data_IF_177285081787
#
_entry.id   IF_177285081787
#
_cell.length_a   1.000
_cell.length_b   1.000
_cell.length_c   1.000
_cell.angle_alpha   90.00
_cell.angle_beta   90.00
_cell.angle_gamma   90.00
#
_symmetry.space_group_name_H-M   'P 1'
#
loop_
_entity.id
_entity.type
_entity.pdbx_description
1 polymer ?
#
# COMPACT_ATOMS: atom_id res chain seq x y z
N UNK A 1 17.84 15.60 19.69
CA UNK A 1 17.46 14.24 20.22
C UNK A 1 19.10 14.27 20.33
N UNK A 2 18.76 12.77 21.39
CA UNK A 2 20.68 12.29 21.59
C UNK A 2 21.16 11.85 21.00
N UNK A 3 22.24 11.90 20.35
CA UNK A 3 23.09 10.95 19.49
C UNK A 3 22.91 9.36 19.43
N UNK A 4 22.68 8.90 20.79
CA UNK A 4 22.20 7.59 20.84
C UNK A 4 21.47 7.17 20.33
N UNK A 5 19.94 7.87 20.62
CA UNK A 5 19.05 7.55 19.92
C UNK A 5 19.06 8.15 18.63
N UNK A 6 19.48 8.49 17.77
CA UNK A 6 19.63 8.55 16.46
C UNK A 6 20.20 7.37 15.68
N UNK A 7 21.50 6.87 16.57
CA UNK A 7 22.07 5.80 16.26
C UNK A 7 21.62 4.44 16.23
N UNK A 8 20.71 4.52 17.39
CA UNK A 8 19.68 3.45 17.36
C UNK A 8 18.21 3.08 16.54
N UNK A 9 17.84 4.39 15.95
CA UNK A 9 17.07 4.28 14.98
C UNK A 9 17.68 3.85 14.17
N UNK A 10 18.47 4.33 13.31
CA UNK A 10 19.38 4.45 12.27
C UNK A 10 19.35 2.54 11.85
N UNK A 11 20.25 1.93 13.03
CA UNK A 11 20.19 0.80 13.04
C UNK A 11 18.70 -0.14 12.89
N UNK A 12 17.74 0.25 13.23
CA UNK A 12 16.63 -0.41 13.33
C UNK A 12 16.11 -0.04 11.93
N UNK A 13 16.36 0.70 11.76
CA UNK A 13 15.65 1.22 9.70
C UNK A 13 16.35 -0.01 9.27
N UNK A 14 18.29 0.14 9.26
CA UNK A 14 18.71 -0.27 8.46
C UNK A 14 18.46 -1.83 8.62
N UNK A 15 18.09 -2.19 9.62
CA UNK A 15 17.77 -4.19 10.15
C UNK A 15 16.59 -4.17 9.18
N UNK A 16 15.60 -3.36 9.25
CA UNK A 16 14.39 -3.60 8.95
C UNK A 16 14.35 -3.64 7.45
N UNK A 17 15.30 -2.82 6.75
CA UNK A 17 15.44 -3.17 5.29
C UNK A 17 16.08 -4.00 4.68
N UNK A 18 17.20 -4.31 5.96
CA UNK A 18 17.76 -6.13 5.13
C UNK A 18 17.10 -7.00 5.21
N UNK A 19 16.48 -7.07 6.59
CA UNK A 19 15.07 -7.98 6.37
C UNK A 19 14.47 -8.54 4.96
N UNK A 20 13.64 -7.48 4.70
CA UNK A 20 12.90 -7.00 3.17
C UNK A 20 13.03 -7.34 2.28
N UNK A 21 14.75 -6.97 1.83
CA UNK A 21 15.60 -7.18 1.04
C UNK A 21 15.83 -8.63 0.92
N UNK A 22 16.51 -8.99 2.19
CA UNK A 22 16.64 -10.37 2.18
C UNK A 22 15.18 -11.92 1.72
N UNK A 23 14.28 -11.11 2.41
CA UNK A 23 12.97 -11.98 2.12
C UNK A 23 12.71 -12.05 0.65
N UNK A 24 12.84 -10.65 -0.43
CA UNK A 24 12.50 -10.83 -1.56
C UNK A 24 13.37 -11.30 -2.53
N UNK A 25 14.85 -11.11 -1.74
CA UNK A 25 15.85 -12.36 -2.52
C UNK A 25 15.51 -13.57 -2.17
N UNK A 26 15.13 -13.78 -1.15
CA UNK A 26 15.07 -15.92 -0.98
C UNK A 26 13.43 -15.86 -1.87
N UNK A 27 12.67 -15.10 -1.87
CA UNK A 27 11.17 -15.30 -2.98
C UNK A 27 11.61 -15.22 -4.64
N UNK A 28 12.96 -13.91 -5.08
CA UNK A 28 12.83 -14.74 -6.41
C UNK A 28 13.64 -15.77 -6.50
N UNK A 29 14.90 -15.97 -5.53
CA UNK A 29 15.32 -17.47 -5.87
C UNK A 29 14.61 -18.38 -6.22
N UNK A 30 13.87 -18.46 -5.33
CA UNK A 30 12.28 -19.94 -4.96
C UNK A 30 11.34 -19.61 -6.30
N UNK A 31 11.95 -19.03 -7.64
CA UNK A 31 11.03 -18.90 -8.53
C UNK A 31 9.83 -18.04 -8.84
N UNK A 32 9.28 -17.39 -8.05
CA UNK A 32 8.01 -16.70 -8.06
C UNK A 32 8.10 -15.99 -9.34
N UNK A 33 8.50 -15.79 -10.73
CA UNK A 33 8.38 -15.29 -11.49
C UNK A 33 8.09 -15.56 -13.37
N UNK A 34 7.61 -17.15 -13.36
CA UNK A 34 7.10 -17.75 -14.35
C UNK A 34 6.16 -17.14 -15.00
N UNK A 35 4.95 -16.35 -14.17
CA UNK A 35 4.29 -15.80 -15.27
C UNK A 35 3.41 -14.43 -13.91
N UNK A 36 2.42 -13.48 -14.79
CA UNK A 36 2.52 -12.34 -14.20
C UNK A 36 1.19 -12.80 -13.39
N UNK A 37 0.47 -13.58 -13.74
CA UNK A 37 0.26 -14.46 -12.10
C UNK A 37 0.61 -14.96 -11.46
N UNK A 38 1.55 -15.52 -11.34
CA UNK A 38 2.54 -15.55 -10.07
C UNK A 38 2.98 -14.57 -9.57
N UNK A 39 3.62 -12.97 -9.85
CA UNK A 39 4.00 -12.19 -9.83
C UNK A 39 3.18 -11.31 -9.13
N UNK A 40 2.31 -11.11 -9.75
CA UNK A 40 0.97 -10.12 -9.00
C UNK A 40 -0.10 -10.78 -8.19
N UNK A 41 -0.34 -11.88 -8.43
CA UNK A 41 -1.43 -12.85 -7.95
C UNK A 41 -0.76 -13.54 -6.37
N UNK A 42 0.34 -14.08 -6.45
CA UNK A 42 1.19 -15.31 -5.73
C UNK A 42 0.84 -16.69 -6.39
N UNK A 43 0.34 -16.42 -7.27
CA UNK A 43 -0.08 -17.63 -8.22
C UNK A 43 -1.92 -17.73 -7.51
N UNK A 44 -2.06 -17.06 -6.77
CA UNK A 44 -3.78 -17.31 -6.45
C UNK A 44 -3.71 -18.43 -4.98
N UNK A 45 -2.73 -18.40 -4.54
CA UNK A 45 -2.38 -19.28 -3.33
C UNK A 45 -2.25 -18.66 -1.80
N UNK A 46 -2.32 -17.36 -2.22
CA UNK A 46 -2.43 -16.75 -0.56
C UNK A 46 -4.23 -16.97 -0.11
N UNK A 47 -3.54 -17.65 1.63
CA UNK A 47 -5.02 -17.78 2.70
C UNK A 47 -5.30 -16.81 3.18
N UNK A 48 -6.81 -16.65 3.33
CA UNK A 48 -7.53 -15.69 3.67
C UNK A 48 -6.52 -14.87 5.04
N UNK A 49 -6.13 -15.59 5.86
CA UNK A 49 -5.34 -14.93 7.05
C UNK A 49 -4.07 -13.62 6.27
N UNK A 50 -2.92 -14.04 5.61
CA UNK A 50 -2.16 -13.69 5.10
C UNK A 50 -2.88 -12.60 3.76
N UNK A 51 -3.63 -12.85 3.32
CA UNK A 51 -4.86 -11.83 2.77
C UNK A 51 -5.44 -10.45 3.45
N UNK A 52 -5.26 -10.67 4.46
CA UNK A 52 -5.91 -9.99 5.47
C UNK A 52 -4.92 -9.37 6.07
N UNK A 53 -3.78 -9.63 5.95
CA UNK A 53 -2.16 -8.94 6.64
C UNK A 53 -2.07 -8.56 5.55
N UNK A 54 -2.16 -8.43 4.19
CA UNK A 54 -1.88 -7.82 3.26
C UNK A 54 -2.56 -6.54 2.73
N UNK A 55 -3.95 -6.39 3.11
CA UNK A 55 -5.11 -5.63 2.76
C UNK A 55 -4.97 -4.61 4.29
N UNK A 56 -4.91 -5.18 5.77
CA UNK A 56 -4.59 -4.29 6.61
C UNK A 56 -2.73 -3.32 6.50
N UNK A 57 -1.76 -3.67 5.88
CA UNK A 57 -0.51 -3.54 5.56
C UNK A 57 -0.86 -2.67 4.68
N UNK A 58 -1.83 -2.68 4.04
CA UNK A 58 -2.28 -1.92 2.60
C UNK A 58 -2.80 -0.68 2.85
N UNK A 59 -3.66 -0.72 3.80
CA UNK A 59 -4.85 0.05 4.11
C UNK A 59 -3.96 1.57 5.04
N UNK A 60 -3.49 0.96 6.12
CA UNK A 60 -2.50 1.61 7.03
C UNK A 60 -0.98 2.71 6.33
N UNK A 61 -0.54 3.38 6.50
CA UNK A 61 0.42 3.97 5.56
C UNK A 61 0.59 5.27 6.34
N UNK A 62 1.46 5.89 5.89
CA UNK A 62 2.74 7.26 6.24
C UNK A 62 1.49 8.31 6.78
N UNK A 63 0.20 8.50 5.90
CA UNK A 63 -1.14 9.52 5.82
C UNK A 63 -1.25 8.98 7.87
N UNK A 64 -1.78 8.26 7.83
CA UNK A 64 -1.83 7.15 8.96
C UNK A 64 -1.57 7.69 10.27
N UNK A 65 -0.30 7.52 9.91
CA UNK A 65 0.90 7.74 11.09
C UNK A 65 0.89 9.38 11.16
N UNK A 66 0.81 10.46 9.84
CA UNK A 66 1.54 11.49 10.13
C UNK A 66 0.16 12.71 9.97
N UNK A 67 -0.38 12.00 9.11
CA UNK A 67 -1.81 13.27 9.27
C UNK A 67 -3.05 12.85 9.44
N UNK A 68 -3.09 11.45 10.23
CA UNK A 68 -4.59 11.30 11.06
C UNK A 68 -4.26 12.11 12.36
N UNK A 69 -3.05 11.92 13.25
CA UNK A 69 -2.79 12.77 14.59
C UNK A 69 -2.75 14.24 14.44
N UNK A 70 -2.23 14.47 13.47
CA UNK A 70 -2.44 15.94 13.28
C UNK A 70 -3.47 16.91 13.23
N UNK A 71 -4.56 15.85 12.30
CA UNK A 71 -5.81 16.75 12.09
C UNK A 71 -6.97 16.41 13.37
N UNK A 72 -6.63 15.36 14.00
CA UNK A 72 -7.39 15.08 15.28
C UNK A 72 -6.26 16.36 15.91
N UNK A 73 -5.63 16.73 16.27
CA UNK A 73 -4.76 17.66 17.22
C UNK A 73 -5.66 19.36 16.88
N UNK A 74 -6.00 19.20 15.28
CA UNK A 74 -6.28 20.14 15.02
C UNK A 74 -8.14 20.04 15.48
N UNK A 75 -8.60 19.54 15.13
CA UNK A 75 -10.04 19.28 15.11
C UNK A 75 -10.98 18.80 16.51
N UNK A 76 -9.41 18.61 17.08
CA UNK A 76 -10.29 17.52 18.55
C UNK A 76 -10.97 16.22 18.15
N UNK A 77 -11.98 16.34 19.63
CA UNK A 77 -12.67 14.76 19.40
C UNK A 77 -13.51 14.30 18.01
N UNK A 78 -14.02 16.06 17.41
CA UNK A 78 -14.71 15.25 16.46
C UNK A 78 -14.13 14.90 15.20
N UNK A 79 -12.81 14.46 15.16
CA UNK A 79 -12.33 13.83 14.05
C UNK A 79 -12.23 12.68 14.49
N UNK A 80 -13.20 11.86 15.24
CA UNK A 80 -13.60 10.22 15.85
C UNK A 80 -14.36 9.83 14.30
N UNK A 81 -15.04 10.95 14.26
CA UNK A 81 -15.66 10.53 12.56
C UNK A 81 -15.08 9.90 11.96
N UNK A 82 -13.51 10.11 11.47
CA UNK A 82 -12.93 9.81 10.96
C UNK A 82 -12.70 7.92 10.21
N UNK A 83 -13.02 7.52 11.85
CA UNK A 83 -13.26 6.07 12.03
C UNK A 83 -14.36 5.11 11.43
N UNK A 84 -15.36 5.81 11.58
CA UNK A 84 -16.62 5.68 10.55
C UNK A 84 -16.67 5.52 9.30
N UNK A 85 -15.77 6.74 8.87
CA UNK A 85 -15.55 6.38 7.38
C UNK A 85 -14.45 5.51 7.05
N UNK A 86 -13.36 5.16 7.57
CA UNK A 86 -12.52 4.18 7.41
C UNK A 86 -13.30 2.69 7.12
N UNK A 87 -13.74 2.44 8.72
CA UNK A 87 -15.29 1.37 8.40
C UNK A 87 -16.09 1.58 7.36
N UNK A 88 -16.70 2.05 6.73
CA UNK A 88 -17.45 2.18 5.85
C UNK A 88 -16.75 1.53 4.52
N UNK A 89 -15.35 2.31 4.22
CA UNK A 89 -14.53 1.58 2.84
C UNK A 89 -14.60 0.14 3.46
N UNK A 90 -14.38 -0.22 4.41
CA UNK A 90 -13.88 -1.69 4.38
C UNK A 90 -15.08 -2.39 3.67
N UNK A 91 -16.33 -2.12 4.38
CA UNK A 91 -17.68 -2.72 4.34
C UNK A 91 -18.23 -2.71 3.14
N UNK A 92 -18.38 -1.65 2.49
CA UNK A 92 -18.06 -1.04 0.69
C UNK A 92 -17.44 -2.30 -0.21
N UNK A 93 -16.37 -2.60 0.25
CA UNK A 93 -14.95 -3.15 -0.62
C UNK A 93 -15.51 -4.65 -0.33
N UNK A 94 -15.47 -4.65 0.70
CA UNK A 94 -16.26 -6.46 1.72
C UNK A 94 -17.47 -7.01 0.62
N UNK A 95 -18.39 -5.65 0.45
CA UNK A 95 -19.55 -6.79 -0.40
C UNK A 95 -19.44 -6.93 -1.68
N UNK A 96 -18.47 -5.82 -2.50
CA UNK A 96 -18.28 -5.98 -4.27
C UNK A 96 -17.01 -6.80 -4.05
N UNK A 97 -15.72 -6.80 -3.20
CA UNK A 97 -14.92 -8.03 -3.02
C UNK A 97 -15.09 -9.51 -3.41
N UNK A 98 -15.82 -10.24 -2.98
CA UNK A 98 -15.97 -11.38 -3.02
C UNK A 98 -16.74 -11.77 -4.33
N UNK A 99 -17.32 -11.22 -4.99
CA UNK A 99 -18.27 -11.42 -6.20
C UNK A 99 -16.88 -11.24 -7.25
N UNK A 100 -16.11 -10.20 -7.09
CA UNK A 100 -15.06 -9.35 -8.11
C UNK A 100 -14.22 -10.76 -8.58
N UNK A 101 -13.62 -10.74 -6.83
CA UNK A 101 -12.81 -12.09 -6.95
C UNK A 101 -13.35 -13.45 -7.76
N UNK A 102 -14.38 -13.98 -7.33
CA UNK A 102 -15.23 -15.14 -8.10
C UNK A 102 -14.78 -14.72 -10.25
N UNK A 103 -15.33 -13.80 -10.19
CA UNK A 103 -15.29 -13.28 -11.74
C UNK A 103 -13.56 -13.45 -12.26
N UNK A 104 -12.35 -12.79 -11.61
CA UNK A 104 -11.37 -12.06 -11.82
C UNK A 104 -10.41 -13.96 -12.00
N UNK A 105 -10.85 -15.09 -10.98
CA UNK A 105 -10.62 -16.19 -11.04
C UNK A 105 -11.18 -16.67 -12.35
N UNK A 106 -11.99 -16.63 -13.05
CA UNK A 106 -12.72 -17.32 -13.76
C UNK A 106 -12.14 -17.30 -15.31
N UNK A 107 -11.83 -15.29 -15.40
CA UNK A 107 -11.42 -14.70 -16.36
C UNK A 107 -10.16 -14.49 -16.91
N UNK A 108 -9.86 -15.21 -15.69
CA UNK A 108 -7.89 -14.53 -15.40
C UNK A 108 -7.43 -13.35 -14.86
N UNK A 109 -8.36 -12.47 -14.65
CA UNK A 109 -7.85 -11.31 -14.44
C UNK A 109 -6.45 -10.70 -13.31
N UNK A 110 -5.79 -9.81 -14.36
CA UNK A 110 -4.52 -9.46 -13.33
C UNK A 110 -4.72 -8.04 -12.80
N UNK A 111 -5.21 -7.25 -13.82
CA UNK A 111 -5.40 -5.69 -13.51
C UNK A 111 -7.09 -5.19 -13.13
N UNK A 112 -7.17 -4.67 -12.90
CA UNK A 112 -8.81 -3.52 -12.52
C UNK A 112 -9.25 -3.57 -14.23
N UNK A 113 -8.06 -3.05 -15.28
CA UNK A 113 -8.44 -2.57 -16.64
C UNK A 113 -8.87 -4.21 -17.50
N UNK A 114 -8.76 -5.03 -16.99
CA UNK A 114 -8.82 -6.51 -17.34
C UNK A 114 -10.37 -6.18 -16.80
N UNK A 115 -11.25 -6.20 -15.94
CA UNK A 115 -12.59 -6.01 -15.42
C UNK A 115 -13.30 -5.26 -16.10
N UNK A 116 -12.48 -4.17 -16.36
CA UNK A 116 -13.30 -2.99 -18.01
C UNK A 116 -13.52 -3.14 -18.61
N UNK A 117 -12.03 -4.12 -19.16
CA UNK A 117 -12.44 -4.24 -21.03
C UNK A 117 -13.62 -5.47 -20.99
N UNK A 118 -13.57 -6.22 -19.86
CA UNK A 118 -14.78 -7.69 -20.03
C UNK A 118 -15.68 -6.84 -19.48
N UNK A 119 -15.94 -6.02 -18.89
CA UNK A 119 -17.55 -5.97 -18.68
C UNK A 119 -18.08 -4.96 -19.85
N UNK A 120 -17.39 -3.51 -20.70
CA UNK A 120 -17.86 -2.89 -21.18
C UNK A 120 -16.99 -2.93 -22.64
N UNK A 121 -16.11 -3.58 -23.11
CA UNK A 121 -15.93 -4.01 -24.43
C UNK A 121 -15.02 -2.84 -24.60
N UNK A 122 -14.84 -1.90 -24.35
CA UNK A 122 -14.26 -0.30 -24.96
C UNK A 122 -13.04 -0.29 -24.37
N UNK A 123 -11.80 -0.04 -25.41
CA UNK A 123 -10.22 0.46 -25.07
C UNK A 123 -10.07 0.90 -24.64
N UNK A 124 -10.97 2.39 -25.41
CA UNK A 124 -10.86 3.75 -24.72
C UNK A 124 -10.48 3.68 -23.23
N UNK A 125 -12.26 3.39 -22.66
CA UNK A 125 -12.41 3.28 -21.51
C UNK A 125 -11.41 2.42 -20.70
N UNK A 126 -11.02 1.71 -21.22
CA UNK A 126 -10.05 0.73 -20.51
C UNK A 126 -8.74 1.87 -20.42
N UNK A 127 -8.07 1.85 -21.29
CA UNK A 127 -7.18 2.72 -21.11
C UNK A 127 -7.33 4.29 -20.16
N UNK A 128 -8.55 4.64 -20.39
CA UNK A 128 -8.94 6.34 -19.65
C UNK A 128 -8.55 5.24 -18.09
N UNK A 129 -8.95 4.36 -17.88
CA UNK A 129 -9.10 4.01 -16.34
C UNK A 129 -7.90 3.83 -15.97
N UNK A 130 -7.00 2.59 -16.62
CA UNK A 130 -5.66 2.78 -16.42
C UNK A 130 -4.67 3.70 -15.93
N UNK A 131 -5.57 5.15 -17.25
CA UNK A 131 -4.37 6.31 -16.76
C UNK A 131 -4.43 6.87 -15.57
N UNK A 132 -6.22 7.07 -15.01
CA UNK A 132 -6.39 7.34 -13.95
C UNK A 132 -6.02 6.46 -12.89
N UNK A 133 -6.02 5.62 -13.19
CA UNK A 133 -5.30 4.46 -11.31
C UNK A 133 -3.61 4.38 -11.17
N UNK A 134 -2.85 4.66 -12.45
CA UNK A 134 -1.27 4.97 -12.10
C UNK A 134 -1.23 6.81 -11.84
N UNK A 135 -2.06 7.57 -12.46
CA UNK A 135 -1.83 9.11 -11.70
C UNK A 135 -2.10 8.89 -10.41
N UNK A 136 -3.60 8.25 -9.81
CA UNK A 136 -4.14 8.27 -8.67
C UNK A 136 -2.88 7.68 -7.30
N UNK A 137 -2.07 6.51 -8.00
CA UNK A 137 -1.28 5.96 -7.43
C UNK A 137 0.43 6.20 -7.35
N UNK A 138 0.44 7.02 -8.43
CA UNK A 138 2.07 7.91 -8.45
C UNK A 138 1.26 8.87 -7.90
N UNK A 139 0.48 9.91 -7.46
CA UNK A 139 0.23 10.96 -6.39
C UNK A 139 0.32 10.10 -4.99
N UNK A 140 -0.58 9.35 -5.13
CA UNK A 140 -0.42 8.47 -3.50
C UNK A 140 1.04 8.04 -3.01
N UNK A 141 1.69 7.44 -4.38
CA UNK A 141 3.15 6.74 -4.12
C UNK A 141 4.10 8.38 -3.71
N UNK A 142 3.99 9.98 -4.42
CA UNK A 142 4.60 10.71 -3.97
C UNK A 142 4.86 11.22 -2.94
N UNK A 143 3.07 11.04 -2.06
CA UNK A 143 2.42 11.43 -0.74
C UNK A 143 3.46 10.52 0.70
N UNK A 144 3.55 9.27 0.42
CA UNK A 144 3.90 8.24 1.16
C UNK A 144 5.71 8.55 1.23
N UNK A 145 6.46 8.99 0.24
CA UNK A 145 7.81 9.30 -0.23
C UNK A 145 8.00 10.16 0.65
N UNK A 146 7.09 11.45 0.37
CA UNK A 146 7.50 12.68 1.69
C UNK A 146 6.86 12.40 2.47
N UNK A 147 6.16 11.56 3.35
CA UNK A 147 5.82 11.07 4.45
C UNK A 147 7.80 10.03 5.20
N UNK A 148 7.79 9.44 4.15
CA UNK A 148 9.20 8.82 5.05
C UNK A 148 10.06 9.43 4.99
N UNK A 149 9.89 10.70 4.07
CA UNK A 149 11.48 11.60 4.23
C UNK A 149 11.62 12.32 5.69
N UNK A 150 9.97 13.15 5.90
CA UNK A 150 9.81 13.49 7.71
C UNK A 150 10.22 12.76 7.96
N UNK A 151 9.75 11.07 8.44
CA UNK A 151 9.96 10.43 9.36
C UNK A 151 11.34 10.52 9.87
N UNK A 152 12.23 10.00 8.51
CA UNK A 152 13.71 10.06 8.57
C UNK A 152 14.25 11.14 9.18
N UNK A 153 13.48 12.20 8.32
CA UNK A 153 14.54 13.90 9.47
C UNK A 153 14.17 13.75 10.58
N UNK A 154 12.95 13.56 11.05
CA UNK A 154 12.25 13.39 12.79
C UNK A 154 13.69 12.87 13.31
N UNK A 155 13.55 11.34 12.63
CA UNK A 155 14.28 10.26 13.75
C UNK A 155 16.02 10.66 13.42
N UNK A 156 16.52 10.91 12.54
CA UNK A 156 17.93 12.22 12.24
C UNK A 156 17.95 12.85 13.14
N UNK A 157 17.33 13.71 13.73
CA UNK A 157 17.50 14.79 14.58
C UNK A 157 17.90 15.96 13.21
N UNK A 158 17.37 16.07 11.71
CA UNK A 158 17.98 16.80 11.10
C UNK A 158 18.97 16.18 10.55
N UNK A 159 19.94 15.09 10.50
CA UNK A 159 21.18 14.85 9.95
C UNK A 159 20.70 14.62 8.37
N UNK A 160 19.65 13.79 8.13
CA UNK A 160 18.80 13.85 7.02
C UNK A 160 17.59 14.12 6.29
N UNK A 161 18.12 15.64 6.06
CA UNK A 161 16.94 16.85 5.34
C UNK A 161 15.60 15.40 4.63
N UNK A 162 14.42 16.23 4.62
CA UNK A 162 13.72 15.29 3.43
C UNK A 162 13.68 15.91 2.03
N UNK A 163 14.70 16.99 1.50
CA UNK A 163 14.47 17.33 0.31
C UNK A 163 16.01 16.75 -0.29
N UNK A 164 16.44 16.06 0.39
CA UNK A 164 18.01 15.48 0.52
C UNK A 164 17.92 14.12 -0.68
#
# INVERSE_FOLDING_TARGET
MSPSLALGAGAAVGLYLLVLISVGYATRRRGARTSLGDFYLAGRNLGGFVLLLTLYATQYSGNTLLGYPGEAFRIGYAWVMSVGFMMAIIVVYLIFAPRLQRVARRHAFVTPGDWITHRFGSPRLTLLANVLLVLAISNYLLAQLMAMGHVTEGLSGGAVPYWA
#
